data_IF_123238244685
#
_entry.id   IF_123238244685
#
_cell.length_a   1.000
_cell.length_b   1.000
_cell.length_c   1.000
_cell.angle_alpha   90.00
_cell.angle_beta   90.00
_cell.angle_gamma   90.00
#
_symmetry.space_group_name_H-M   'P 1'
#
loop_
_entity.id
_entity.type
_entity.pdbx_description
1 polymer ?
#
# COMPACT_ATOMS: atom_id res chain seq x y z
N UNK A 1 -8.04 -8.94 11.91
CA UNK A 1 -8.22 -8.20 10.71
C UNK A 1 -8.96 -9.55 9.37
N UNK A 2 -9.22 -8.38 8.50
CA UNK A 2 -9.74 -8.96 7.35
C UNK A 2 -9.22 -8.31 5.96
N UNK A 3 -8.66 -9.42 5.12
CA UNK A 3 -8.65 -8.99 4.12
C UNK A 3 -9.10 -8.70 2.90
N UNK A 4 -8.85 -8.29 1.87
CA UNK A 4 -9.84 -7.70 0.12
C UNK A 4 -8.57 -7.85 -0.11
N UNK A 5 -8.98 -9.05 -1.43
CA UNK A 5 -8.63 -8.94 -2.28
C UNK A 5 -9.07 -8.29 -3.71
N UNK A 6 -7.83 -7.67 -4.44
CA UNK A 6 -8.18 -6.78 -5.18
C UNK A 6 -7.90 -6.99 -6.82
N UNK A 7 -7.41 -7.63 -6.59
CA UNK A 7 -6.99 -8.88 -8.17
C UNK A 7 -6.95 -10.19 -7.94
N UNK A 8 -7.15 -10.71 -9.09
CA UNK A 8 -7.51 -12.40 -9.65
C UNK A 8 -6.88 -13.13 -8.54
N UNK A 9 -5.46 -12.51 -8.53
CA UNK A 9 -4.94 -13.86 -7.23
C UNK A 9 -5.56 -13.70 -5.69
N UNK A 10 -5.60 -12.18 -5.38
CA UNK A 10 -6.23 -11.85 -4.00
C UNK A 10 -7.49 -12.14 -3.93
N UNK A 11 -8.32 -12.55 -4.71
CA UNK A 11 -9.82 -12.71 -4.96
C UNK A 11 -9.51 -14.66 -4.46
N UNK A 12 -8.91 -15.39 -4.86
CA UNK A 12 -8.88 -16.53 -4.97
C UNK A 12 -8.29 -17.08 -3.78
N UNK A 13 -7.56 -15.99 -3.15
CA UNK A 13 -7.09 -16.63 -1.43
C UNK A 13 -7.99 -15.97 -0.43
N UNK A 14 -8.84 -14.70 -0.77
CA UNK A 14 -9.55 -14.41 0.42
C UNK A 14 -10.68 -14.01 0.17
N UNK A 15 -11.32 -13.63 -1.26
CA UNK A 15 -12.95 -12.92 -1.87
C UNK A 15 -12.07 -11.48 -2.08
N UNK A 16 -12.99 -10.61 -2.96
CA UNK A 16 -12.74 -9.40 -2.82
C UNK A 16 -13.60 -8.94 -4.14
N UNK A 17 -12.70 -7.90 -4.66
CA UNK A 17 -13.00 -7.42 -6.48
C UNK A 17 -12.20 -7.30 -7.19
N UNK A 18 -12.14 -7.80 -8.66
CA UNK A 18 -11.04 -7.49 -9.36
C UNK A 18 -11.59 -5.90 -9.83
N UNK A 19 -10.53 -5.17 -9.17
CA UNK A 19 -10.63 -4.00 -9.36
C UNK A 19 -10.67 -3.12 -10.22
N UNK A 20 -9.16 -3.57 -11.49
CA UNK A 20 -8.88 -3.65 -12.90
C UNK A 20 -10.14 -4.02 -13.83
N UNK A 21 -11.19 -4.59 -13.59
CA UNK A 21 -12.17 -5.44 -14.70
C UNK A 21 -13.25 -4.54 -14.36
N UNK A 22 -13.05 -3.36 -12.95
CA UNK A 22 -14.56 -2.44 -13.01
C UNK A 22 -14.40 -1.15 -13.52
N UNK A 23 -15.90 -0.46 -14.18
CA UNK A 23 -15.84 0.39 -15.47
C UNK A 23 -15.46 1.34 -14.39
N UNK A 24 -14.64 2.48 -14.36
CA UNK A 24 -14.15 3.79 -13.72
C UNK A 24 -15.25 4.45 -13.03
N UNK A 25 -16.35 4.18 -13.28
CA UNK A 25 -17.42 5.25 -12.37
C UNK A 25 -18.24 4.38 -11.67
N UNK A 26 -17.44 3.52 -11.11
CA UNK A 26 -17.99 2.24 -10.28
C UNK A 26 -16.99 1.53 -8.85
N UNK A 27 -15.60 1.97 -9.78
CA UNK A 27 -14.41 1.71 -9.00
C UNK A 27 -14.34 1.73 -7.35
N UNK A 28 -14.79 3.28 -6.94
CA UNK A 28 -14.89 3.51 -5.75
C UNK A 28 -15.83 2.82 -4.95
N UNK A 29 -17.15 3.01 -5.51
CA UNK A 29 -18.49 2.32 -4.81
C UNK A 29 -18.29 0.65 -4.49
N UNK A 30 -17.32 -0.24 -5.56
CA UNK A 30 -17.12 -1.83 -5.43
C UNK A 30 -16.49 -1.99 -3.86
N UNK A 31 -15.45 -1.10 -4.32
CA UNK A 31 -14.22 -1.03 -2.96
C UNK A 31 -15.32 -1.01 -1.53
N UNK A 32 -15.86 0.59 -1.79
CA UNK A 32 -16.94 0.96 -0.73
C UNK A 32 -18.08 -0.07 -0.06
N UNK A 33 -18.17 -1.23 -1.32
CA UNK A 33 -19.57 -1.89 -0.69
C UNK A 33 -18.88 -2.94 -0.32
N UNK A 34 -18.13 -3.43 -0.77
CA UNK A 34 -17.15 -4.69 -0.08
C UNK A 34 -16.78 -4.32 1.57
N UNK A 35 -15.77 -3.27 1.68
CA UNK A 35 -16.24 -2.77 2.60
C UNK A 35 -16.86 -2.69 4.24
N UNK A 36 -18.35 -2.26 3.85
CA UNK A 36 -19.08 -2.11 4.48
C UNK A 36 -20.13 -3.24 4.93
N UNK A 37 -19.65 -4.29 4.04
CA UNK A 37 -20.16 -5.49 4.51
C UNK A 37 -19.40 -6.33 5.79
N UNK A 38 -18.31 -5.91 5.35
CA UNK A 38 -17.52 -6.11 7.05
C UNK A 38 -18.36 -5.81 8.32
N UNK A 39 -18.73 -7.00 9.46
CA UNK A 39 -19.04 -6.76 10.42
C UNK A 39 -18.38 -5.68 11.38
N UNK A 40 -19.00 -4.39 12.19
CA UNK A 40 -18.34 -3.63 12.61
C UNK A 40 -17.39 -3.90 13.99
N UNK A 41 -17.34 -5.06 14.56
CA UNK A 41 -16.42 -5.81 15.28
C UNK A 41 -14.89 -6.11 14.49
N UNK A 42 -15.23 -5.67 13.10
CA UNK A 42 -13.33 -5.88 12.43
C UNK A 42 -12.59 -5.11 13.36
N UNK A 43 -11.39 -5.11 13.72
CA UNK A 43 -10.48 -4.48 14.28
C UNK A 43 -9.75 -3.84 13.10
N UNK A 44 -9.79 -4.02 11.90
CA UNK A 44 -8.83 -3.89 10.43
C UNK A 44 -9.00 -4.88 9.14
N UNK A 45 -9.09 -3.82 8.58
CA UNK A 45 -9.13 -4.81 6.90
C UNK A 45 -7.86 -4.06 6.75
N UNK A 46 -7.61 -4.73 5.49
CA UNK A 46 -6.31 -4.89 4.80
C UNK A 46 -6.83 -4.73 3.49
N UNK A 47 -6.77 -3.80 2.58
CA UNK A 47 -6.81 -3.61 1.53
C UNK A 47 -5.74 -3.93 0.43
N UNK A 48 -5.69 -4.98 -0.45
CA UNK A 48 -4.49 -5.46 -1.39
C UNK A 48 -4.21 -4.17 -2.44
N UNK A 49 -3.02 -3.71 -2.61
CA UNK A 49 -2.76 -2.20 -3.30
C UNK A 49 -3.12 -3.00 -4.76
N UNK A 50 -3.36 -1.76 -5.59
CA UNK A 50 -2.95 -2.25 -7.58
C UNK A 50 -2.70 -1.09 -7.99
N UNK A 51 -1.63 -1.25 -8.97
CA UNK A 51 -1.08 -0.32 -10.24
C UNK A 51 -0.07 0.64 -9.16
N UNK A 52 0.18 2.12 -9.84
CA UNK A 52 0.81 3.20 -8.75
C UNK A 52 0.29 4.50 -9.21
N UNK A 53 0.17 5.35 -8.53
CA UNK A 53 -0.13 6.32 -9.28
C UNK A 53 0.78 7.53 -9.91
N UNK A 54 1.57 7.12 -9.56
CA UNK A 54 3.20 7.47 -10.89
C UNK A 54 2.84 6.48 -11.85
N UNK A 55 2.19 5.55 -11.92
CA UNK A 55 2.13 4.37 -13.23
C UNK A 55 1.04 4.98 -14.19
N UNK A 56 1.42 5.52 -15.89
CA UNK A 56 0.72 6.20 -16.37
C UNK A 56 -0.43 5.38 -16.86
N UNK A 57 -0.75 3.97 -16.91
CA UNK A 57 -1.20 3.27 -17.27
C UNK A 57 -2.53 2.56 -16.41
N UNK A 58 -1.80 2.64 -15.44
CA UNK A 58 -2.98 2.61 -13.94
C UNK A 58 -3.25 3.08 -12.76
N UNK A 59 -2.53 4.51 -13.33
CA UNK A 59 -3.34 5.26 -12.08
C UNK A 59 -4.85 5.46 -11.60
N UNK A 60 -5.51 5.29 -12.74
CA UNK A 60 -6.80 5.39 -12.94
C UNK A 60 -7.18 4.41 -11.67
N UNK A 61 -6.78 3.23 -11.63
CA UNK A 61 -7.22 1.87 -10.82
C UNK A 61 -6.86 2.54 -9.36
N UNK A 62 -5.74 2.36 -9.07
CA UNK A 62 -4.91 3.12 -7.88
C UNK A 62 -5.50 4.41 -7.22
N UNK A 63 -6.30 5.44 -7.95
CA UNK A 63 -7.00 6.73 -7.76
C UNK A 63 -8.07 6.06 -6.96
N UNK A 64 -9.09 5.18 -8.29
CA UNK A 64 -10.68 4.44 -7.22
C UNK A 64 -10.03 3.68 -6.21
N UNK A 65 -9.48 2.54 -6.17
CA UNK A 65 -9.19 1.96 -5.15
C UNK A 65 -8.81 3.00 -4.22
N UNK A 66 -8.31 3.72 -3.80
CA UNK A 66 -7.50 5.18 -2.69
C UNK A 66 -8.76 5.49 -2.23
N UNK A 67 -9.67 6.00 -3.05
CA UNK A 67 -11.05 6.99 -2.45
C UNK A 67 -11.82 6.01 -2.77
N UNK A 68 -11.89 4.69 -2.71
CA UNK A 68 -12.78 3.77 -2.35
C UNK A 68 -12.71 3.46 -0.90
N UNK A 69 -11.70 2.86 -0.53
CA UNK A 69 -10.97 2.48 0.51
C UNK A 69 -10.53 3.62 1.65
N UNK A 70 -10.64 4.54 1.35
CA UNK A 70 -10.26 6.14 2.35
C UNK A 70 -9.37 5.20 3.75
N UNK A 71 -8.11 5.26 3.48
CA UNK A 71 -7.65 4.17 4.40
C UNK A 71 -6.97 5.05 5.38
N UNK A 72 -7.03 4.87 6.62
CA UNK A 72 -6.74 5.69 7.98
C UNK A 72 -5.04 5.46 7.84
N UNK A 73 -4.89 4.65 7.08
CA UNK A 73 -3.20 4.17 7.16
C UNK A 73 -2.86 3.35 5.76
N UNK A 74 -1.27 3.49 5.64
CA UNK A 74 -0.90 2.92 4.25
C UNK A 74 0.24 2.22 4.35
N UNK A 75 1.12 1.56 3.48
CA UNK A 75 1.69 1.21 3.64
C UNK A 75 2.66 0.88 2.21
N UNK A 76 3.70 1.78 1.99
CA UNK A 76 4.69 1.92 0.80
C UNK A 76 5.22 0.51 0.40
N UNK A 77 4.91 0.03 -0.84
CA UNK A 77 5.67 -0.99 -1.47
C UNK A 77 6.59 -0.47 -2.32
N UNK A 78 7.88 -1.22 -2.45
CA UNK A 78 8.73 -0.67 -3.94
C UNK A 78 10.00 -1.44 -3.87
N UNK A 79 10.39 -1.85 -5.10
CA UNK A 79 11.13 -2.46 -5.24
C UNK A 79 12.43 -1.88 -5.26
N UNK A 80 13.35 -2.29 -4.41
CA UNK A 80 14.46 -1.26 -4.01
C UNK A 80 15.53 -1.15 -5.03
N UNK A 81 15.67 -2.24 -6.07
CA UNK A 81 16.31 -1.83 -7.31
C UNK A 81 16.04 -1.30 -8.68
N UNK A 82 14.96 -1.07 -8.50
CA UNK A 82 13.87 -0.11 -9.80
C UNK A 82 14.03 1.02 -9.85
N UNK A 83 14.97 1.21 -11.19
CA UNK A 83 14.92 2.38 -12.30
C UNK A 83 14.07 2.71 -12.69
N UNK A 84 13.86 2.22 -14.08
CA UNK A 84 12.11 2.00 -14.63
C UNK A 84 11.20 1.44 -14.23
N UNK A 85 9.80 2.07 -14.39
CA UNK A 85 8.77 1.71 -14.45
C UNK A 85 8.18 0.31 -15.61
N UNK A 86 6.68 0.01 -15.60
CA UNK A 86 6.75 -1.19 -16.40
C UNK A 86 6.48 -0.53 -17.80
N UNK A 87 5.94 0.58 -17.86
CA UNK A 87 5.72 1.32 -18.73
C UNK A 87 7.42 2.30 -19.49
N UNK A 88 8.15 2.12 -18.90
CA UNK A 88 9.87 2.08 -19.11
C UNK A 88 9.81 3.75 -18.85
N UNK A 89 8.78 4.79 -17.69
CA UNK A 89 9.57 5.68 -17.08
C UNK A 89 10.12 5.44 -16.06
N UNK A 90 11.07 6.60 -16.18
CA UNK A 90 11.63 6.53 -14.63
C UNK A 90 11.09 7.07 -13.09
N UNK A 91 11.54 5.56 -12.23
CA UNK A 91 10.85 5.67 -11.04
C UNK A 91 10.75 7.13 -10.21
N UNK A 92 9.31 7.45 -9.78
CA UNK A 92 9.64 9.07 -8.75
C UNK A 92 10.25 8.30 -7.62
N UNK A 93 10.64 9.51 -6.88
CA UNK A 93 11.29 9.38 -5.84
C UNK A 93 9.97 8.96 -4.58
N UNK A 94 10.16 8.24 -3.56
CA UNK A 94 9.15 7.75 -2.62
C UNK A 94 9.02 8.92 -2.05
N UNK A 95 9.73 9.97 -1.66
CA UNK A 95 8.76 11.53 -0.96
C UNK A 95 7.46 11.88 -1.78
N UNK A 96 8.09 11.99 -3.12
CA UNK A 96 6.97 12.63 -3.98
C UNK A 96 6.08 11.63 -4.14
N UNK A 97 6.14 10.49 -4.56
CA UNK A 97 4.96 9.16 -4.15
C UNK A 97 4.43 9.58 -2.95
N UNK A 98 5.09 8.95 -1.89
CA UNK A 98 4.48 9.57 -0.60
C UNK A 98 3.16 10.36 -0.76
N UNK A 99 3.87 12.30 -1.03
CA UNK A 99 3.26 12.90 -1.16
C UNK A 99 2.00 12.80 -1.21
N UNK A 100 2.27 12.52 -2.72
CA UNK A 100 0.76 12.57 -3.12
C UNK A 100 -0.40 11.71 -3.22
N UNK A 101 0.05 10.39 -2.42
CA UNK A 101 -0.99 9.40 -1.92
C UNK A 101 -1.62 10.60 -0.84
N UNK A 102 -0.95 10.65 0.24
CA UNK A 102 -1.10 11.66 1.23
C UNK A 102 -2.18 13.00 0.67
N UNK A 103 -1.61 13.98 -0.08
CA UNK A 103 -2.07 14.64 -0.77
C UNK A 103 -3.60 14.86 -1.04
N UNK A 104 -4.13 13.39 -1.98
CA UNK A 104 -5.30 12.55 -2.34
C UNK A 104 -6.68 12.59 -1.31
N UNK A 105 -5.81 11.86 -0.42
CA UNK A 105 -6.94 11.36 0.50
C UNK A 105 -7.16 12.54 1.88
N UNK A 106 -6.02 13.29 2.00
CA UNK A 106 -6.35 14.17 3.45
C UNK A 106 -7.10 15.43 2.95
N UNK A 107 -7.61 15.58 2.22
CA UNK A 107 -8.92 16.33 1.66
C UNK A 107 -10.21 15.83 1.84
N UNK A 108 -10.00 14.52 2.43
CA UNK A 108 -11.24 13.80 2.64
C UNK A 108 -11.52 13.64 4.09
N UNK A 109 -10.30 13.11 4.64
CA UNK A 109 -10.12 12.46 6.24
C UNK A 109 -8.26 12.42 6.06
N UNK A 110 -8.06 12.26 7.66
CA UNK A 110 -6.94 12.03 8.07
C UNK A 110 -6.07 10.61 7.73
N UNK A 111 -5.06 10.92 6.97
CA UNK A 111 -4.25 9.88 6.74
C UNK A 111 -3.16 9.50 6.80
N UNK A 112 -2.01 8.42 7.05
CA UNK A 112 -0.64 8.53 6.94
C UNK A 112 0.10 7.18 6.56
N UNK A 113 1.61 7.19 5.74
CA UNK A 113 1.92 5.92 5.72
C UNK A 113 2.51 5.65 7.63
N UNK A 114 2.63 4.11 7.61
CA UNK A 114 2.83 3.61 8.67
C UNK A 114 3.95 2.87 8.51
N UNK A 115 4.40 2.63 7.72
CA UNK A 115 5.66 1.94 7.37
C UNK A 115 5.98 1.43 5.21
N UNK A 116 7.21 1.12 5.25
CA UNK A 116 7.60 0.83 3.70
C UNK A 116 8.27 -1.03 3.56
N UNK A 117 7.67 -1.47 3.02
CA UNK A 117 7.97 -2.77 2.33
C UNK A 117 8.76 -2.93 1.30
N UNK A 118 10.08 -3.03 1.57
CA UNK A 118 10.97 -3.13 -0.01
C UNK A 118 11.03 -4.97 -0.53
N UNK A 119 10.85 -4.85 -1.78
CA UNK A 119 11.31 -5.78 -2.42
C UNK A 119 12.74 -5.67 -2.90
N UNK A 120 14.19 -6.53 -2.21
CA UNK A 120 15.16 -6.37 -1.91
C UNK A 120 15.56 -7.86 -2.93
N UNK A 121 14.95 -8.81 -3.53
CA UNK A 121 15.43 -10.04 -3.80
C UNK A 121 16.39 -10.09 -4.98
N UNK A 122 16.62 -8.87 -5.82
CA UNK A 122 18.01 -8.51 -6.72
C UNK A 122 19.34 -8.22 -5.88
N UNK A 123 19.14 -8.68 -4.70
CA UNK A 123 20.55 -7.61 -3.71
C UNK A 123 21.25 -8.71 -3.25
N UNK A 124 21.84 -8.44 -3.20
CA UNK A 124 22.79 -8.83 -1.56
C UNK A 124 22.65 -8.80 -0.30
N UNK A 125 22.17 -9.63 0.64
CA UNK A 125 21.92 -9.19 1.81
C UNK A 125 22.54 -8.43 2.62
N UNK A 126 23.58 -8.30 2.59
CA UNK A 126 24.59 -7.02 3.03
C UNK A 126 23.60 -5.42 2.72
N UNK A 127 23.81 -5.16 1.24
CA UNK A 127 22.84 -4.15 0.13
C UNK A 127 21.77 -4.42 0.79
N UNK A 128 21.25 -4.72 0.75
CA UNK A 128 19.09 -5.25 1.43
C UNK A 128 18.93 -4.44 2.20
N UNK A 129 19.75 -4.86 3.58
CA UNK A 129 19.91 -4.10 5.16
C UNK A 129 20.11 -2.68 4.93
N UNK A 130 21.14 -2.39 4.08
CA UNK A 130 21.69 -1.06 4.04
C UNK A 130 20.73 -0.38 4.01
N UNK A 131 20.07 -0.45 2.60
CA UNK A 131 19.12 0.15 1.91
C UNK A 131 18.04 0.41 3.27
N UNK A 132 17.50 -1.16 3.34
CA UNK A 132 16.21 -0.79 4.33
C UNK A 132 16.25 0.17 5.51
N UNK A 133 17.71 0.17 6.23
CA UNK A 133 18.02 0.93 7.34
C UNK A 133 18.25 2.63 6.75
N UNK A 134 18.70 2.83 5.39
CA UNK A 134 18.45 3.90 5.46
C UNK A 134 17.48 4.47 4.86
N UNK A 135 16.51 3.86 4.26
CA UNK A 135 15.33 4.12 3.85
C UNK A 135 14.19 4.54 5.04
N UNK A 136 14.35 3.49 5.88
CA UNK A 136 13.98 4.01 7.63
C UNK A 136 14.56 5.35 8.00
N UNK A 137 15.68 5.46 8.39
CA UNK A 137 16.36 6.26 8.84
C UNK A 137 15.91 7.71 8.16
N UNK A 138 15.88 7.66 6.63
CA UNK A 138 15.43 9.28 6.18
C UNK A 138 14.09 9.19 6.01
N UNK A 139 12.70 8.50 6.14
CA UNK A 139 11.94 8.51 6.18
C UNK A 139 10.95 8.36 7.41
N UNK A 140 11.50 8.27 8.75
CA UNK A 140 11.34 7.81 9.88
C UNK A 140 10.38 7.19 9.66
N UNK A 141 10.20 6.06 9.12
CA UNK A 141 9.24 4.84 9.24
C UNK A 141 9.75 3.48 9.47
N UNK A 142 9.34 2.74 10.14
CA UNK A 142 9.16 1.23 9.81
C UNK A 142 9.65 0.12 8.74
N UNK A 143 11.10 0.21 8.52
CA UNK A 143 11.57 -0.39 7.01
C UNK A 143 11.81 -2.01 7.22
N UNK A 144 11.53 -2.32 6.41
CA UNK A 144 11.86 -4.05 5.78
C UNK A 144 11.66 -4.55 4.72
N UNK A 145 11.82 -6.15 4.71
CA UNK A 145 11.70 -6.72 3.10
C UNK A 145 10.93 -7.84 3.84
N UNK A 146 9.35 -7.34 4.07
CA UNK A 146 8.91 -8.32 4.61
C UNK A 146 8.49 -9.72 4.26
N UNK A 147 9.29 -10.07 2.98
CA UNK A 147 9.40 -11.95 2.82
C UNK A 147 10.86 -12.30 2.82
N UNK A 148 11.89 -11.39 2.96
CA UNK A 148 13.09 -11.77 3.06
C UNK A 148 13.65 -11.85 4.69
N UNK A 149 13.01 -10.71 4.99
CA UNK A 149 13.38 -11.02 6.80
C UNK A 149 12.29 -10.88 7.64
N UNK A 150 11.42 -10.72 7.75
CA UNK A 150 10.18 -11.01 8.18
C UNK A 150 9.59 -8.83 8.13
N UNK A 151 9.01 -9.25 9.67
CA UNK A 151 8.11 -8.06 10.12
C UNK A 151 9.01 -6.95 10.30
N UNK A 152 10.60 -7.03 11.44
CA UNK A 152 11.19 -6.01 12.23
C UNK A 152 10.61 -5.14 12.93
N UNK A 153 9.46 -4.89 13.37
CA UNK A 153 8.92 -4.07 13.72
C UNK A 153 7.60 -3.19 13.81
N UNK A 154 7.75 -3.41 11.98
CA UNK A 154 6.56 -3.03 11.15
C UNK A 154 5.55 -3.65 11.70
N UNK A 155 5.20 -4.67 11.42
CA UNK A 155 3.87 -5.19 12.40
C UNK A 155 3.19 -4.35 13.80
N UNK A 156 4.28 -4.80 14.80
CA UNK A 156 4.20 -3.93 15.76
C UNK A 156 4.37 -2.42 16.26
N UNK A 157 4.52 -1.79 15.35
CA UNK A 157 4.35 -0.55 14.72
C UNK A 157 2.88 -0.16 14.04
N UNK A 158 2.44 -1.09 13.45
CA UNK A 158 0.82 -1.05 13.05
C UNK A 158 0.18 -1.40 13.86
N UNK A 159 0.16 -2.06 15.06
CA UNK A 159 -0.96 -2.64 16.15
C UNK A 159 -0.74 -1.50 17.02
N UNK A 160 0.27 -0.66 17.33
CA UNK A 160 0.85 0.80 18.31
C UNK A 160 -0.34 1.41 17.28
N UNK A 161 -0.14 1.61 15.93
CA UNK A 161 -0.86 3.03 15.65
C UNK A 161 -2.35 2.59 15.56
N UNK A 162 -2.69 1.40 15.33
CA UNK A 162 -4.47 1.16 15.27
C UNK A 162 -4.99 1.30 16.74
N UNK A 163 -4.14 1.28 17.91
CA UNK A 163 -4.59 1.42 19.28
C UNK A 163 -4.60 2.95 19.43
N UNK A 164 -3.97 3.60 18.62
CA UNK A 164 -4.08 5.21 19.25
C UNK A 164 -5.18 5.99 18.13
N UNK A 165 -5.90 4.56 17.33
CA UNK A 165 -6.86 5.76 16.42
C UNK A 165 -7.96 5.83 16.75
N UNK A 166 -8.36 5.61 18.47
CA UNK A 166 -9.65 6.28 19.37
C UNK A 166 -9.23 7.44 19.07
#
# INVERSE_FOLDING_TARGET
AKFIGTGQTGILLGGGVPIDAVTGDFMAGEIEHVIDNFSKDCDCIIVEGQGALTHMLYSGVTLGLLHGSMPDYMILTHDANRKLDTAGQPMISLEKTMSQYVDLVTLFKPSKFVGINLMTVNLDEKTALDICKNTQDKHDLPTTDLVRFGDRGLIEHIDFELRQWN
#
